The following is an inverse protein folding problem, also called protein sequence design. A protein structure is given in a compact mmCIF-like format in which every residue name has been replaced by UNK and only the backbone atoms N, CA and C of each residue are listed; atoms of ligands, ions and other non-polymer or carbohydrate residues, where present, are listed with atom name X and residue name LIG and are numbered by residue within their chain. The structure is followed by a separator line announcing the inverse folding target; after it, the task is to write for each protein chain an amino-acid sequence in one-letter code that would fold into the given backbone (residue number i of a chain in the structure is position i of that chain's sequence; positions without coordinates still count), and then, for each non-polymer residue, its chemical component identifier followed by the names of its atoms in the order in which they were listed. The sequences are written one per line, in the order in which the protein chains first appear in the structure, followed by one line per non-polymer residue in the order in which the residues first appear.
data_IF_521834952395
#
_entry.id   IF_521834952395
#
_cell.length_a   1.000
_cell.length_b   1.000
_cell.length_c   1.000
_cell.angle_alpha   90.00
_cell.angle_beta   90.00
_cell.angle_gamma   90.00
#
_symmetry.space_group_name_H-M   'P 1'
#
loop_
_entity.id
_entity.type
_entity.pdbx_description
1 polymer ?
#
# COMPACT_ATOMS: atom_id res chain seq x y z
N UNK A 1 27.94 -15.09 -53.90
CA UNK A 1 27.71 -13.91 -54.56
C UNK A 1 26.61 -14.78 -55.38
N UNK A 2 25.44 -15.07 -54.87
CA UNK A 2 24.12 -14.75 -56.12
C UNK A 2 23.34 -13.87 -56.28
N UNK A 3 23.06 -13.58 -57.45
CA UNK A 3 22.58 -12.13 -57.67
C UNK A 3 21.65 -11.51 -56.77
N UNK A 4 21.74 -10.68 -55.60
CA UNK A 4 21.23 -9.45 -55.19
C UNK A 4 19.62 -9.37 -55.61
N UNK A 5 19.46 -9.48 -54.34
CA UNK A 5 17.76 -9.38 -53.81
C UNK A 5 18.00 -9.25 -52.32
N UNK A 6 17.48 -7.82 -51.60
CA UNK A 6 16.84 -7.54 -50.64
C UNK A 6 16.23 -8.39 -50.30
N UNK A 7 15.54 -9.31 -49.03
CA UNK A 7 14.63 -9.93 -48.83
C UNK A 7 13.80 -9.03 -47.67
N UNK A 8 12.82 -8.36 -47.64
CA UNK A 8 12.00 -7.42 -46.66
C UNK A 8 11.21 -8.49 -46.19
N UNK A 9 10.70 -8.48 -44.96
CA UNK A 9 10.33 -9.25 -43.80
C UNK A 9 8.59 -9.94 -44.29
N UNK A 10 8.17 -9.04 -45.57
CA UNK A 10 6.84 -9.34 -45.88
C UNK A 10 7.20 -10.18 -47.24
N UNK A 11 8.13 -10.40 -47.91
CA UNK A 11 8.62 -11.22 -49.25
C UNK A 11 8.32 -12.65 -49.19
N UNK A 12 7.15 -12.78 -50.42
CA UNK A 12 6.94 -14.27 -50.47
C UNK A 12 7.45 -15.22 -50.80
N UNK A 13 7.90 -16.34 -50.58
CA UNK A 13 9.10 -17.31 -50.54
C UNK A 13 8.73 -18.34 -51.89
N UNK A 14 7.45 -17.92 -52.50
CA UNK A 14 7.49 -18.74 -53.31
C UNK A 14 8.37 -18.09 -54.78
N UNK A 15 8.81 -17.06 -54.44
CA UNK A 15 9.33 -16.32 -55.95
C UNK A 15 10.70 -15.88 -55.89
N UNK A 16 11.17 -16.86 -54.60
CA UNK A 16 12.86 -16.39 -54.44
C UNK A 16 13.36 -17.40 -55.05
N UNK A 17 12.68 -18.34 -55.44
CA UNK A 17 13.62 -19.70 -56.11
C UNK A 17 14.88 -20.27 -55.27
N UNK A 18 14.69 -20.51 -53.98
CA UNK A 18 15.86 -21.29 -53.28
C UNK A 18 15.60 -22.41 -53.81
N UNK A 19 17.00 -23.46 -53.99
CA UNK A 19 17.28 -24.58 -54.14
C UNK A 19 17.72 -25.36 -53.45
N UNK A 20 17.59 -26.36 -52.89
CA UNK A 20 17.81 -27.15 -51.80
C UNK A 20 19.50 -27.45 -51.81
N UNK A 21 19.70 -27.31 -50.68
CA UNK A 21 21.17 -26.59 -50.01
C UNK A 21 22.34 -25.32 -50.58
N UNK A 22 21.22 -24.50 -50.99
CA UNK A 22 21.72 -22.73 -50.81
C UNK A 22 22.05 -22.27 -49.66
N UNK A 23 22.90 -21.85 -49.59
CA UNK A 23 23.53 -21.28 -48.77
C UNK A 23 23.34 -19.73 -48.03
N UNK A 24 22.44 -19.44 -47.76
CA UNK A 24 21.92 -17.78 -46.73
C UNK A 24 22.52 -17.03 -46.22
N UNK A 25 23.14 -15.82 -46.58
CA UNK A 25 23.94 -15.06 -45.62
C UNK A 25 22.91 -14.06 -44.88
N UNK A 26 22.95 -14.21 -44.07
CA UNK A 26 21.53 -13.72 -42.71
C UNK A 26 23.00 -12.40 -42.52
N UNK A 27 22.56 -10.72 -42.90
CA UNK A 27 22.93 -10.31 -41.89
C UNK A 27 21.90 -9.25 -41.31
N UNK A 28 22.46 -9.81 -39.74
CA UNK A 28 21.48 -9.25 -38.89
C UNK A 28 21.63 -7.39 -38.83
N UNK A 29 20.70 -6.73 -39.51
CA UNK A 29 20.40 -5.82 -38.63
C UNK A 29 19.81 -6.02 -37.12
N UNK A 30 20.88 -5.34 -35.72
CA UNK A 30 19.89 -5.44 -34.90
C UNK A 30 18.80 -4.63 -34.92
N UNK A 31 17.54 -5.06 -34.58
CA UNK A 31 16.56 -4.47 -34.45
C UNK A 31 16.60 -3.21 -33.51
N UNK A 32 16.01 -1.97 -33.33
CA UNK A 32 15.54 -1.13 -32.76
C UNK A 32 15.75 -1.44 -31.18
N UNK A 33 16.40 -0.67 -30.80
CA UNK A 33 17.06 -0.93 -28.85
C UNK A 33 15.96 -0.30 -28.34
N UNK A 34 15.23 -1.18 -28.07
CA UNK A 34 14.05 -0.35 -26.98
C UNK A 34 14.88 0.21 -25.98
N UNK A 35 14.30 1.77 -26.66
CA UNK A 35 14.41 2.84 -25.70
C UNK A 35 14.91 2.86 -24.15
N UNK A 36 15.55 2.56 -23.30
CA UNK A 36 15.76 2.75 -21.91
C UNK A 36 14.41 3.64 -21.18
N UNK A 37 14.18 3.53 -20.47
CA UNK A 37 13.31 4.33 -19.41
C UNK A 37 13.86 5.83 -19.39
N UNK A 38 13.39 6.69 -19.61
CA UNK A 38 13.76 7.97 -19.85
C UNK A 38 13.91 8.36 -18.54
N UNK A 39 13.17 7.84 -17.50
CA UNK A 39 13.38 8.01 -16.32
C UNK A 39 13.97 6.78 -15.35
N UNK A 40 15.64 7.27 -15.21
CA UNK A 40 16.34 6.40 -13.66
C UNK A 40 15.35 6.06 -12.74
N UNK A 41 15.92 4.63 -12.24
CA UNK A 41 15.12 4.13 -11.16
C UNK A 41 15.35 4.79 -10.05
N UNK A 42 14.18 5.66 -9.70
CA UNK A 42 13.70 6.47 -8.31
C UNK A 42 14.05 5.18 -7.78
N UNK A 43 14.79 5.90 -6.43
CA UNK A 43 14.92 5.46 -4.95
C UNK A 43 13.87 5.68 -4.23
N UNK A 44 13.09 4.63 -3.41
CA UNK A 44 12.05 5.51 -1.97
C UNK A 44 12.47 6.25 -1.23
N UNK A 45 13.58 6.66 -0.91
CA UNK A 45 14.27 7.65 0.03
C UNK A 45 14.58 8.92 -0.71
N UNK A 46 14.38 9.02 -2.28
CA UNK A 46 14.21 10.22 -3.04
C UNK A 46 13.15 10.67 -3.14
N UNK A 47 12.03 9.91 -2.51
CA UNK A 47 10.38 10.46 -2.71
C UNK A 47 10.17 11.60 -1.82
N UNK A 48 9.66 12.30 -1.55
CA UNK A 48 9.25 13.08 -0.13
C UNK A 48 8.49 12.10 0.55
N UNK A 49 8.56 12.62 1.43
CA UNK A 49 8.11 11.48 2.93
C UNK A 49 6.58 11.61 2.48
N UNK A 50 5.39 12.14 2.58
CA UNK A 50 4.60 11.78 2.19
C UNK A 50 4.34 11.32 0.83
N UNK A 51 4.57 10.91 -0.10
CA UNK A 51 4.56 10.13 -1.13
C UNK A 51 5.22 8.83 -0.56
N UNK A 52 6.52 8.57 0.34
CA UNK A 52 6.92 6.60 0.67
C UNK A 52 6.10 6.25 1.36
N UNK A 53 4.76 7.06 2.22
CA UNK A 53 3.87 6.51 3.28
C UNK A 53 3.05 5.87 2.11
N UNK A 54 2.99 6.47 1.59
CA UNK A 54 1.86 6.12 -0.16
C UNK A 54 2.08 4.92 -0.46
N UNK A 55 3.50 5.14 -0.69
CA UNK A 55 3.80 3.84 -1.68
C UNK A 55 3.95 2.67 -0.88
N UNK A 56 4.37 2.37 0.51
CA UNK A 56 4.78 1.80 1.40
C UNK A 56 3.70 0.99 2.28
N UNK A 57 2.49 1.74 2.13
CA UNK A 57 1.05 1.41 2.67
C UNK A 57 1.10 1.36 3.95
N UNK A 58 1.74 2.39 4.43
CA UNK A 58 1.69 2.24 6.13
C UNK A 58 0.77 3.45 6.78
N UNK A 59 0.36 3.11 7.53
CA UNK A 59 -1.00 4.17 8.68
C UNK A 59 0.10 5.32 9.37
N UNK A 60 -0.84 6.23 9.65
CA UNK A 60 -0.02 7.19 10.36
C UNK A 60 0.19 6.21 11.40
N UNK A 61 1.61 7.03 12.19
CA UNK A 61 1.70 6.85 13.46
C UNK A 61 0.81 7.38 14.78
N UNK A 62 1.33 7.08 15.57
CA UNK A 62 0.46 8.06 17.47
C UNK A 62 1.45 8.66 17.98
N UNK A 63 1.36 9.87 18.16
CA UNK A 63 2.11 10.61 18.93
C UNK A 63 2.06 10.07 20.27
N UNK A 64 3.24 9.90 21.13
CA UNK A 64 3.91 9.91 22.63
C UNK A 64 3.33 11.12 23.52
N UNK A 65 2.26 10.76 24.53
CA UNK A 65 1.68 12.13 24.82
C UNK A 65 2.54 11.81 26.51
N UNK A 66 3.81 11.07 26.76
CA UNK A 66 4.48 10.99 27.77
C UNK A 66 4.32 9.61 28.75
N UNK A 67 5.16 8.51 28.54
CA UNK A 67 5.08 7.01 28.65
C UNK A 67 3.52 6.30 28.11
N UNK A 68 3.12 6.85 27.06
CA UNK A 68 2.03 6.12 26.40
C UNK A 68 2.27 5.48 25.27
N UNK A 69 3.91 5.33 25.25
CA UNK A 69 4.07 3.90 24.12
C UNK A 69 3.59 2.52 24.04
N UNK A 70 3.34 2.25 25.66
CA UNK A 70 2.76 0.82 25.30
C UNK A 70 1.50 0.61 25.05
N UNK A 71 0.60 2.26 25.34
CA UNK A 71 -0.91 1.96 24.78
C UNK A 71 -0.93 1.86 23.28
N UNK A 72 0.02 2.84 22.89
CA UNK A 72 0.77 3.32 21.02
C UNK A 72 0.82 1.94 20.92
N UNK A 73 1.66 1.23 20.75
CA UNK A 73 1.89 -0.47 20.63
C UNK A 73 0.77 -1.60 20.09
N UNK A 74 0.22 -1.34 21.97
CA UNK A 74 -1.24 -1.84 21.63
C UNK A 74 -2.29 -1.77 21.40
N UNK A 75 -2.63 -0.63 20.66
CA UNK A 75 -3.12 0.20 19.78
C UNK A 75 -2.73 -0.15 17.71
N UNK A 76 -1.62 -0.08 17.74
CA UNK A 76 -1.16 0.07 16.99
C UNK A 76 -0.87 -1.55 16.18
N UNK A 77 -1.22 -2.74 17.11
CA UNK A 77 -0.86 -4.29 16.71
C UNK A 77 -2.62 -4.40 16.12
N UNK A 78 -3.84 -3.91 17.54
CA UNK A 78 -4.76 -4.16 16.54
C UNK A 78 -5.38 -3.74 15.80
N UNK A 79 -4.96 -2.45 15.40
CA UNK A 79 -5.02 -1.26 13.82
C UNK A 79 -5.01 -2.87 12.87
N UNK A 80 -3.45 -3.61 13.25
CA UNK A 80 -2.75 -4.48 12.13
C UNK A 80 -4.19 -5.55 11.61
N UNK A 81 -5.14 -5.93 12.42
CA UNK A 81 -6.59 -6.75 12.31
C UNK A 81 -7.77 -6.46 11.23
N UNK A 82 -7.90 -6.68 10.30
CA UNK A 82 -8.90 -6.69 9.21
C UNK A 82 -9.87 -6.93 9.92
N UNK A 83 -10.15 -7.63 10.85
CA UNK A 83 -11.54 -8.00 11.08
C UNK A 83 -12.02 -7.46 11.86
N UNK A 84 -10.93 -6.99 12.64
CA UNK A 84 -11.72 -6.14 13.96
C UNK A 84 -12.09 -4.50 13.54
N UNK A 85 -11.07 -4.33 12.75
CA UNK A 85 -11.94 -2.73 12.08
C UNK A 85 -12.94 -2.98 11.74
N UNK A 86 -13.26 -4.02 10.85
CA UNK A 86 -15.02 -4.10 10.21
C UNK A 86 -15.77 -4.83 11.17
N UNK A 87 -15.39 -5.22 12.74
CA UNK A 87 -16.20 -5.31 13.30
C UNK A 87 -16.38 -3.63 14.11
N UNK A 88 -15.79 -2.60 14.23
CA UNK A 88 -15.68 -2.15 14.82
C UNK A 88 -16.51 -0.67 13.93
N UNK A 89 -16.05 -0.96 12.73
CA UNK A 89 -17.45 -0.04 11.75
C UNK A 89 -18.52 -0.38 12.15
N UNK A 90 -18.68 -1.64 11.89
CA UNK A 90 -20.23 -2.11 12.16
C UNK A 90 -21.16 -1.50 13.51
N UNK A 91 -19.86 -1.40 14.40
CA UNK A 91 -20.77 -1.56 16.02
C UNK A 91 -21.90 0.39 16.09
N UNK A 92 -22.80 -0.01 16.44
CA UNK A 92 -23.62 1.06 16.48
C UNK A 92 -23.22 1.68 17.55
N UNK A 93 -23.24 3.13 17.06
CA UNK A 93 -23.31 4.25 17.98
C UNK A 93 -23.98 4.92 19.22
N UNK A 94 -25.47 3.93 18.98
CA UNK A 94 -26.69 4.32 20.20
C UNK A 94 -26.88 3.03 20.94
N UNK A 95 -25.72 3.37 21.90
CA UNK A 95 -25.79 2.11 22.56
C UNK A 95 -27.07 1.23 23.06
N UNK A 96 -26.66 -0.14 23.29
CA UNK A 96 -27.88 -0.47 24.17
C UNK A 96 -28.03 -0.20 25.59
N UNK A 97 -29.74 0.06 25.64
CA UNK A 97 -29.70 1.03 27.23
C UNK A 97 -29.65 0.18 28.87
N UNK A 98 -28.38 -0.12 28.86
CA UNK A 98 -27.70 -0.19 30.10
C UNK A 98 -26.81 0.50 30.56
N UNK A 99 -27.28 1.47 31.68
CA UNK A 99 -25.80 2.70 32.33
C UNK A 99 -24.71 1.70 32.67
N UNK A 100 -24.83 0.24 33.19
CA UNK A 100 -23.46 -0.48 33.74
C UNK A 100 -22.26 -0.03 32.66
N UNK A 101 -22.63 -0.16 31.33
CA UNK A 101 -21.77 -0.83 30.04
C UNK A 101 -21.50 0.51 29.51
N UNK A 102 -21.86 1.92 29.88
CA UNK A 102 -21.65 3.01 29.38
C UNK A 102 -19.51 3.52 28.98
N UNK A 103 -18.96 3.19 30.22
CA UNK A 103 -17.37 3.14 29.58
C UNK A 103 -16.87 2.36 28.69
N UNK A 104 -17.18 0.85 28.89
CA UNK A 104 -16.75 0.13 27.79
C UNK A 104 -17.20 0.43 26.20
N UNK A 105 -18.82 1.18 26.13
CA UNK A 105 -19.15 1.71 24.98
C UNK A 105 -18.37 2.78 24.50
N UNK A 106 -18.02 3.69 25.28
CA UNK A 106 -17.10 4.76 25.11
C UNK A 106 -15.71 4.40 24.67
N UNK A 107 -15.23 3.32 25.15
CA UNK A 107 -13.96 2.91 24.51
C UNK A 107 -13.88 2.38 23.13
N UNK A 108 -15.19 1.78 23.00
CA UNK A 108 -15.41 1.03 22.02
C UNK A 108 -15.54 1.75 20.88
N UNK A 109 -16.58 2.90 21.10
CA UNK A 109 -16.40 4.27 20.16
C UNK A 109 -15.39 4.85 19.86
N UNK A 110 -14.40 5.38 21.07
CA UNK A 110 -13.24 5.89 20.74
C UNK A 110 -11.74 5.30 19.86
N UNK A 111 -11.86 3.59 20.41
CA UNK A 111 -11.39 3.10 19.19
C UNK A 111 -11.68 3.04 17.81
N UNK A 112 -12.81 2.91 17.46
CA UNK A 112 -13.21 2.94 16.16
C UNK A 112 -12.99 4.11 15.68
N UNK A 113 -13.13 4.99 16.16
CA UNK A 113 -13.31 6.61 15.77
C UNK A 113 -11.47 6.70 15.35
N UNK A 114 -10.72 6.66 16.65
CA UNK A 114 -9.03 6.59 16.31
C UNK A 114 -8.84 5.71 15.41
N UNK A 115 -9.03 4.15 14.98
CA UNK A 115 -8.89 3.59 13.78
C UNK A 115 -8.87 4.20 12.32
N UNK A 116 -9.99 5.22 12.32
CA UNK A 116 -10.74 5.84 11.16
C UNK A 116 -9.58 7.04 11.00
N UNK A 117 -9.12 7.52 12.39
CA UNK A 117 -8.07 8.62 12.10
C UNK A 117 -6.76 8.48 11.48
N UNK A 118 -6.27 7.24 12.01
CA UNK A 118 -5.08 6.34 11.32
C UNK A 118 -5.35 5.77 9.91
N UNK A 119 -6.06 5.29 9.25
CA UNK A 119 -6.19 5.36 7.99
C UNK A 119 -6.72 6.45 7.49
N UNK A 120 -7.34 8.04 7.71
CA UNK A 120 -7.22 8.82 6.81
C UNK A 120 -5.95 9.67 6.89
N UNK A 121 -5.24 9.84 7.92
CA UNK A 121 -4.19 10.52 8.27
C UNK A 121 -2.83 10.12 7.43
N UNK A 122 -1.63 10.79 7.44
CA UNK A 122 -0.58 10.17 6.93
C UNK A 122 0.42 10.78 8.35
N UNK A 123 0.38 11.67 8.53
CA UNK A 123 0.81 12.51 9.42
C UNK A 123 0.79 11.79 11.15
N UNK A 124 1.38 11.39 11.98
CA UNK A 124 1.08 11.31 13.18
C UNK A 124 -0.20 11.95 13.93
N UNK A 125 -0.88 10.91 14.51
CA UNK A 125 -2.23 11.02 15.54
C UNK A 125 -2.25 11.34 16.92
N UNK A 126 -2.78 12.09 16.96
CA UNK A 126 -2.94 12.37 18.49
C UNK A 126 -3.74 11.63 19.68
N UNK A 127 -3.74 10.24 20.22
CA UNK A 127 -4.93 9.39 20.84
C UNK A 127 -5.74 10.03 22.06
N UNK A 128 -5.86 11.43 21.95
CA UNK A 128 -6.60 12.46 23.01
C UNK A 128 -7.63 11.80 23.38
N UNK A 129 -8.48 11.31 22.56
CA UNK A 129 -10.14 11.14 22.90
C UNK A 129 -10.22 9.39 23.63
N UNK A 130 -9.46 8.60 23.13
CA UNK A 130 -9.49 7.32 23.07
C UNK A 130 -8.64 6.94 24.73
N UNK A 131 -7.57 7.74 25.19
CA UNK A 131 -6.49 7.94 26.36
C UNK A 131 -7.39 8.48 27.52
N UNK A 132 -7.72 9.76 27.28
CA UNK A 132 -8.71 9.57 28.10
C UNK A 132 -10.11 9.25 28.68
N UNK A 133 -10.86 8.33 27.58
CA UNK A 133 -11.88 7.19 28.15
C UNK A 133 -11.14 6.00 28.39
N UNK A 134 -10.22 5.85 28.10
CA UNK A 134 -9.03 4.33 29.12
C UNK A 134 -8.91 4.69 30.24
N UNK A 135 -8.34 6.09 30.41
CA UNK A 135 -8.14 6.60 32.06
C UNK A 135 -9.14 6.24 32.91
N UNK A 136 -10.55 6.92 32.45
CA UNK A 136 -11.52 6.72 33.22
C UNK A 136 -12.17 5.32 32.84
N UNK A 137 -11.87 4.40 32.47
CA UNK A 137 -12.22 3.30 32.21
C UNK A 137 -11.33 2.14 33.64
N UNK A 138 -10.28 2.61 33.52
CA UNK A 138 -9.34 2.18 34.10
C UNK A 138 -9.59 2.17 35.75
N UNK A 139 -9.94 3.86 36.39
CA UNK A 139 -10.18 4.33 37.69
C UNK A 139 -11.48 3.71 37.99
N UNK A 140 -12.78 3.18 37.32
CA UNK A 140 -13.65 2.67 37.72
C UNK A 140 -13.85 1.40 38.02
N UNK A 141 -13.16 0.62 37.59
CA UNK A 141 -12.28 -1.74 37.59
C UNK A 141 -11.31 -1.45 38.82
N UNK A 142 -10.24 -0.49 39.48
CA UNK A 142 -10.21 -0.79 40.69
C UNK A 142 -10.19 -0.58 41.73
#
# INVERSE_FOLDING_TARGET
MVKGGLLKDDADWSTLGVKEGQKLMMMGTADEIVKAPEKGPVFMEDLPEEEQVVAVGHSAGLFNLGNTCYMNSTVQCLHSVPELKSALIKYPHSGRSNDLDQPSHMLTCATRDLFSELDKNVKPVAPMQFWMVCSLVSLFYS
#
